data_IF_309308099791
#
_entry.id   IF_309308099791
#
_cell.length_a   1.000
_cell.length_b   1.000
_cell.length_c   1.000
_cell.angle_alpha   90.00
_cell.angle_beta   90.00
_cell.angle_gamma   90.00
#
_symmetry.space_group_name_H-M   'P 1'
#
loop_
_entity.id
_entity.type
_entity.pdbx_description
1 polymer ?
#
# COMPACT_ATOMS: atom_id res chain seq x y z
N UNK A 1 25.25 -0.04 0.40
CA UNK A 1 23.54 0.60 0.19
C UNK A 1 22.79 -1.06 0.57
N UNK A 2 21.97 -0.72 1.29
CA UNK A 2 20.82 -1.61 1.07
C UNK A 2 19.61 -1.45 0.81
N UNK A 3 18.68 -2.05 0.08
CA UNK A 3 16.90 -1.60 -0.22
C UNK A 3 16.51 -2.63 0.22
N UNK A 4 15.50 -2.79 1.11
CA UNK A 4 14.74 -3.28 1.66
C UNK A 4 13.16 -3.25 1.62
N UNK A 5 12.63 -3.99 0.85
CA UNK A 5 10.84 -3.77 1.00
C UNK A 5 9.92 -4.47 1.99
N UNK A 6 9.60 -4.03 2.67
CA UNK A 6 7.98 -4.79 3.18
C UNK A 6 6.85 -4.63 2.44
N UNK A 7 6.36 -5.91 1.95
CA UNK A 7 5.56 -5.75 1.01
C UNK A 7 4.21 -7.08 1.12
N UNK A 8 2.72 -6.68 0.46
CA UNK A 8 2.39 -8.06 0.10
C UNK A 8 2.40 -8.25 -1.22
N UNK A 9 2.16 -9.35 -1.48
CA UNK A 9 2.29 -9.94 -3.20
C UNK A 9 1.05 -9.44 -3.89
N UNK A 10 0.15 -9.39 -3.46
CA UNK A 10 -1.45 -9.00 -3.95
C UNK A 10 -1.74 -6.82 -3.77
N UNK A 11 -0.37 -6.70 -3.30
CA UNK A 11 -1.14 -5.49 -3.47
C UNK A 11 -0.55 -4.62 -4.27
N UNK A 12 -2.11 -3.51 -4.91
CA UNK A 12 -1.29 -2.97 -5.75
C UNK A 12 -0.39 -1.77 -5.80
N UNK A 13 -0.13 -1.57 -4.22
CA UNK A 13 1.07 -0.32 -3.76
C UNK A 13 2.35 -0.95 -3.71
N UNK A 14 1.70 -1.92 -3.56
CA UNK A 14 3.43 -2.80 -3.49
C UNK A 14 3.78 -2.80 -4.58
N UNK A 15 3.09 -3.56 -5.73
CA UNK A 15 3.59 -3.97 -7.13
C UNK A 15 3.67 -2.15 -7.30
N UNK A 16 3.23 -1.32 -7.67
CA UNK A 16 3.79 -0.40 -8.16
C UNK A 16 5.19 -0.04 -7.65
N UNK A 17 5.78 -0.33 -6.39
CA UNK A 17 7.16 0.23 -6.28
C UNK A 17 8.02 -1.23 -6.50
N UNK A 18 7.62 -2.71 -6.17
CA UNK A 18 8.57 -3.61 -7.43
C UNK A 18 8.56 -3.55 -8.30
N UNK A 19 7.51 -3.18 -9.36
CA UNK A 19 7.42 -2.84 -10.89
C UNK A 19 8.88 -1.73 -11.02
N UNK A 20 9.06 -0.06 -10.37
CA UNK A 20 9.60 0.34 -10.32
C UNK A 20 11.20 0.11 -9.97
N UNK A 21 11.37 -0.90 -9.10
CA UNK A 21 12.49 -1.61 -8.55
C UNK A 21 13.04 -2.08 -9.86
N UNK A 22 12.51 -2.79 -10.25
CA UNK A 22 12.85 -4.30 -11.79
C UNK A 22 13.21 -3.17 -12.50
N UNK A 23 12.46 -2.10 -13.39
CA UNK A 23 12.43 -1.18 -13.99
C UNK A 23 14.18 -0.44 -13.88
N UNK A 24 14.17 0.22 -13.35
CA UNK A 24 15.47 0.49 -12.36
C UNK A 24 16.38 -0.47 -12.01
N UNK A 25 16.41 -1.55 -12.22
CA UNK A 25 17.05 -2.92 -12.15
C UNK A 25 18.32 -2.76 -10.89
N UNK A 26 17.52 -2.77 -9.77
CA UNK A 26 18.03 -2.27 -8.24
C UNK A 26 17.37 -3.94 -8.18
N UNK A 27 18.50 -4.26 -6.75
CA UNK A 27 18.35 -5.54 -6.00
C UNK A 27 17.72 -4.53 -4.91
N UNK A 28 17.12 -5.59 -4.03
CA UNK A 28 16.70 -4.95 -3.12
C UNK A 28 15.92 -6.84 -1.97
N UNK A 29 16.40 -6.72 -0.46
CA UNK A 29 16.28 -7.80 0.12
C UNK A 29 14.22 -8.14 0.18
N UNK A 30 13.07 -8.97 -0.15
CA UNK A 30 12.44 -8.77 -0.01
C UNK A 30 11.67 -9.85 0.99
N UNK A 31 11.20 -8.53 2.23
CA UNK A 31 10.03 -8.95 2.88
C UNK A 31 8.67 -9.39 3.04
N UNK A 32 8.17 -10.51 2.35
CA UNK A 32 7.02 -10.57 1.93
C UNK A 32 6.17 -10.82 3.67
N UNK A 33 5.19 -9.84 3.77
CA UNK A 33 4.10 -10.27 4.51
C UNK A 33 3.09 -10.76 3.87
N UNK A 34 2.40 -11.78 5.06
CA UNK A 34 1.60 -12.72 5.21
C UNK A 34 0.21 -12.10 4.49
N UNK A 35 -0.32 -11.86 3.59
CA UNK A 35 -1.97 -11.73 3.49
C UNK A 35 -2.87 -12.75 4.80
N UNK A 36 -3.45 -11.49 5.25
CA UNK A 36 -4.16 -11.27 6.61
C UNK A 36 -3.91 -11.77 8.05
N UNK A 37 -2.26 -11.56 7.88
CA UNK A 37 -1.55 -11.59 8.90
C UNK A 37 -1.87 -9.97 9.07
N UNK A 38 -0.99 -9.76 10.89
CA UNK A 38 -0.78 -8.92 11.57
C UNK A 38 0.41 -8.06 11.64
N UNK A 39 1.56 -8.41 11.00
CA UNK A 39 2.90 -7.97 10.25
C UNK A 39 2.92 -6.90 10.41
N UNK A 40 2.02 -6.46 9.77
CA UNK A 40 2.01 -4.47 9.49
C UNK A 40 1.61 -4.03 10.70
N UNK A 41 0.94 -4.34 11.62
CA UNK A 41 0.27 -3.73 12.86
C UNK A 41 1.21 -4.38 14.43
N UNK A 42 2.69 -4.80 14.00
CA UNK A 42 3.35 -5.03 15.14
C UNK A 42 4.21 -3.78 15.35
N UNK A 43 4.33 -3.33 16.88
CA UNK A 43 4.98 -2.22 16.92
C UNK A 43 6.16 -1.69 16.68
N UNK A 44 7.04 -2.76 16.35
CA UNK A 44 8.57 -3.24 15.36
C UNK A 44 8.08 -1.98 13.68
N UNK A 45 7.14 -2.85 12.97
CA UNK A 45 6.44 -2.13 12.08
C UNK A 45 6.21 -0.65 12.14
N UNK A 46 5.22 -0.68 12.88
CA UNK A 46 4.64 0.58 13.20
C UNK A 46 5.66 1.38 13.32
N UNK A 47 7.01 1.65 14.01
CA UNK A 47 7.92 2.23 14.28
C UNK A 47 8.68 2.50 12.44
N UNK A 48 8.50 2.06 11.52
CA UNK A 48 8.77 2.16 10.17
C UNK A 48 8.13 3.16 9.66
N UNK A 49 6.61 2.44 10.19
CA UNK A 49 5.63 2.81 9.05
C UNK A 49 4.07 3.10 10.27
N UNK A 50 4.02 4.12 10.98
CA UNK A 50 2.90 4.55 11.61
C UNK A 50 1.50 4.51 11.24
N UNK A 51 1.36 4.51 9.96
CA UNK A 51 0.18 4.31 8.85
C UNK A 51 -0.14 2.66 9.14
N UNK A 52 0.96 1.64 9.41
CA UNK A 52 0.17 0.21 9.56
C UNK A 52 -0.05 -0.41 8.37
N UNK A 53 0.31 0.21 6.71
CA UNK A 53 0.37 -0.37 5.73
C UNK A 53 1.38 -0.66 5.42
N UNK A 54 1.47 -1.35 3.81
CA UNK A 54 2.43 -1.61 2.90
C UNK A 54 2.54 -0.83 1.44
N UNK A 55 3.62 -0.70 0.61
CA UNK A 55 4.36 -0.86 1.27
C UNK A 55 5.09 0.52 1.86
N UNK A 56 6.65 -0.58 2.93
CA UNK A 56 7.67 0.81 3.39
C UNK A 56 8.87 -0.23 2.70
N UNK A 57 9.86 0.67 2.56
CA UNK A 57 11.63 0.67 1.63
C UNK A 57 11.81 0.89 2.88
N UNK A 58 12.59 0.25 3.42
CA UNK A 58 14.02 1.12 4.21
C UNK A 58 15.41 1.17 3.02
N UNK A 59 15.85 2.31 3.10
CA UNK A 59 17.38 2.25 2.10
C UNK A 59 18.22 3.04 3.41
N UNK A 60 18.94 1.71 3.40
CA UNK A 60 20.25 1.56 4.43
C UNK A 60 19.86 1.79 6.16
N UNK A 61 18.35 1.24 6.35
CA UNK A 61 17.50 1.28 7.48
C UNK A 61 16.77 2.12 7.95
N UNK A 62 16.95 3.43 7.10
CA UNK A 62 15.94 4.52 6.97
C UNK A 62 14.26 4.21 6.44
N UNK A 63 13.54 4.53 6.97
CA UNK A 63 12.24 3.72 6.14
C UNK A 63 11.63 5.53 5.00
N UNK A 64 11.39 4.89 4.07
CA UNK A 64 10.65 5.58 3.13
C UNK A 64 9.72 5.46 2.94
N UNK A 65 7.99 5.53 3.90
CA UNK A 65 6.55 5.71 3.37
C UNK A 65 5.89 6.27 1.93
N UNK A 66 4.89 5.56 1.83
CA UNK A 66 3.66 6.20 0.90
C UNK A 66 4.47 5.67 -0.58
N UNK A 67 3.67 4.43 -1.71
CA UNK A 67 3.82 3.93 -2.73
C UNK A 67 4.69 4.99 -3.39
N UNK A 68 4.19 6.25 -3.50
CA UNK A 68 4.36 7.22 -5.12
C UNK A 68 5.37 8.02 -4.57
N UNK A 69 5.35 8.40 -3.13
CA UNK A 69 6.58 8.89 -2.56
C UNK A 69 7.79 8.16 -2.55
N UNK A 70 7.62 6.58 -2.65
CA UNK A 70 8.95 5.63 -2.66
C UNK A 70 9.22 5.76 -3.70
N UNK A 71 8.42 5.77 -5.41
CA UNK A 71 9.21 5.44 -6.57
C UNK A 71 9.52 6.67 -7.10
N UNK A 72 9.20 8.07 -6.65
CA UNK A 72 10.08 9.29 -6.72
C UNK A 72 11.33 9.44 -6.40
N UNK A 73 11.08 9.05 -5.02
CA UNK A 73 12.23 8.91 -4.20
C UNK A 73 13.66 7.87 -4.84
N UNK A 74 13.31 7.13 -5.37
CA UNK A 74 13.81 5.49 -6.14
C UNK A 74 14.57 6.13 -7.42
N UNK A 75 13.95 6.90 -7.97
CA UNK A 75 14.56 7.44 -9.31
C UNK A 75 15.12 8.75 -8.61
N UNK A 76 14.94 9.12 -7.57
CA UNK A 76 16.16 10.42 -7.81
C UNK A 76 17.25 10.29 -7.39
N UNK A 77 17.26 8.95 -5.93
CA UNK A 77 18.42 8.57 -5.59
C UNK A 77 19.02 7.54 -6.59
N UNK A 78 18.23 6.98 -7.32
CA UNK A 78 19.47 6.11 -8.47
C UNK A 78 19.10 6.65 -10.23
N UNK A 79 19.73 7.78 -10.44
CA UNK A 79 19.61 8.60 -11.34
C UNK A 79 19.63 7.19 -13.02
N UNK A 80 20.46 6.31 -13.01
CA UNK A 80 21.16 5.37 -14.00
C UNK A 80 19.99 5.11 -14.97
N UNK A 81 18.82 4.62 -14.89
CA UNK A 81 18.24 4.40 -15.53
C UNK A 81 16.57 5.24 -14.72
N UNK A 82 16.79 6.64 -15.31
CA UNK A 82 15.50 7.69 -15.40
C UNK A 82 14.38 7.50 -15.53
N UNK A 83 13.04 7.45 -14.98
CA UNK A 83 11.86 7.38 -15.08
C UNK A 83 10.94 8.58 -15.22
N UNK A 84 11.46 9.61 -14.32
CA UNK A 84 11.05 11.11 -14.70
C UNK A 84 11.56 11.45 -15.89
N UNK A 85 10.10 12.09 -16.07
CA UNK A 85 10.62 13.06 -17.29
C UNK A 85 11.20 14.14 -16.90
N UNK A 86 12.18 14.88 -18.04
CA UNK A 86 13.30 15.94 -18.21
C UNK A 86 12.67 17.30 -17.88
N UNK A 87 11.44 17.38 -18.09
CA UNK A 87 10.51 18.85 -18.76
C UNK A 87 9.93 18.71 -17.51
N UNK A 88 9.48 20.05 -16.99
CA UNK A 88 8.55 20.63 -15.99
C UNK A 88 7.10 19.85 -16.44
N UNK A 89 6.63 19.95 -17.40
CA UNK A 89 4.92 19.78 -18.09
C UNK A 89 4.75 18.30 -17.87
N UNK A 90 5.71 17.65 -18.33
CA UNK A 90 5.75 16.13 -18.37
C UNK A 90 5.76 15.97 -17.33
N UNK A 91 6.70 15.99 -15.67
CA UNK A 91 6.64 15.90 -14.68
C UNK A 91 5.27 16.35 -14.03
N UNK A 92 4.74 17.53 -14.44
CA UNK A 92 3.46 18.01 -13.43
C UNK A 92 2.03 16.56 -14.18
N UNK A 93 2.55 16.23 -15.54
CA UNK A 93 1.87 15.05 -16.06
C UNK A 93 2.01 13.88 -15.35
N UNK A 94 3.10 13.39 -15.26
CA UNK A 94 3.47 12.34 -14.23
C UNK A 94 2.38 12.52 -13.06
N UNK A 95 3.32 13.24 -12.54
CA UNK A 95 2.32 13.44 -10.97
C UNK A 95 0.87 13.64 -10.83
N UNK A 96 0.10 14.22 -11.56
CA UNK A 96 -0.71 13.93 -11.80
C UNK A 96 -1.57 12.13 -12.23
N UNK A 97 -0.93 11.76 -12.92
CA UNK A 97 -1.36 10.14 -13.15
C UNK A 97 -1.04 9.25 -11.66
N UNK A 98 0.12 9.74 -11.17
CA UNK A 98 0.19 9.41 -9.56
C UNK A 98 -0.90 9.59 -8.52
N UNK A 99 -1.31 10.74 -8.56
CA UNK A 99 -2.45 11.07 -8.12
C UNK A 99 -4.07 10.29 -8.30
N UNK A 100 -4.11 10.26 -9.83
CA UNK A 100 -5.08 9.43 -10.36
C UNK A 100 -5.39 7.97 -9.90
N UNK A 101 -4.32 7.22 -9.99
CA UNK A 101 -4.05 6.13 -9.64
C UNK A 101 -4.37 5.77 -8.28
N UNK A 102 -3.97 6.65 -7.69
CA UNK A 102 -4.42 6.82 -5.56
C UNK A 102 -5.51 6.87 -5.46
N UNK A 103 -6.50 7.78 -6.27
CA UNK A 103 -7.49 8.19 -5.78
C UNK A 103 -8.87 7.18 -6.58
N UNK A 104 -8.39 7.15 -7.79
CA UNK A 104 -9.79 6.28 -8.48
C UNK A 104 -9.25 4.57 -8.93
N UNK A 105 -8.56 4.06 -9.78
CA UNK A 105 -8.46 2.81 -9.82
C UNK A 105 -7.94 2.26 -8.65
N UNK A 106 -7.11 2.62 -7.33
CA UNK A 106 -6.79 1.97 -6.05
C UNK A 106 -8.15 1.36 -5.34
N UNK A 107 -9.03 2.33 -5.59
CA UNK A 107 -10.53 1.89 -4.59
C UNK A 107 -11.22 1.35 -5.70
N UNK A 108 -11.52 1.25 -6.92
CA UNK A 108 -11.90 0.27 -8.05
C UNK A 108 -11.39 -1.03 -7.74
N UNK A 109 -10.30 -1.33 -7.58
CA UNK A 109 -9.71 -2.77 -6.98
C UNK A 109 -9.82 -3.26 -5.59
N UNK A 110 -9.46 -2.08 -4.92
CA UNK A 110 -9.49 -2.34 -3.15
C UNK A 110 -11.03 -2.78 -2.27
N UNK A 111 -11.94 -2.20 -3.17
CA UNK A 111 -13.10 -2.68 -2.21
C UNK A 111 -13.89 -3.87 -3.38
N UNK A 112 -14.26 -4.26 -4.42
CA UNK A 112 -14.35 -5.89 -4.18
C UNK A 112 -13.46 -6.86 -4.21
N UNK A 113 -11.54 -6.25 -4.07
CA UNK A 113 -11.03 -7.33 -3.12
C UNK A 113 -10.99 -7.86 -1.84
N UNK A 114 -11.20 -6.34 -1.01
CA UNK A 114 -11.64 -6.56 0.10
C UNK A 114 -12.85 -7.61 0.48
N UNK A 115 -14.13 -7.34 0.08
CA UNK A 115 -15.98 -8.11 -0.47
C UNK A 115 -15.50 -9.43 -0.40
N UNK A 116 -14.60 -9.67 -1.42
CA UNK A 116 -14.74 -11.21 -2.20
C UNK A 116 -12.91 -12.28 -1.63
N UNK A 117 -12.35 -11.78 -1.26
CA UNK A 117 -10.64 -11.86 -0.75
C UNK A 117 -10.76 -11.71 0.97
N UNK A 118 -10.77 -10.95 1.12
CA UNK A 118 -10.07 -10.16 2.55
C UNK A 118 -10.98 -10.22 3.45
N UNK A 119 -12.26 -10.23 3.58
CA UNK A 119 -13.31 -10.08 4.65
C UNK A 119 -13.31 -11.54 4.98
N UNK A 120 -13.05 -12.92 4.62
CA UNK A 120 -12.76 -14.28 4.57
C UNK A 120 -12.04 -14.24 5.83
N UNK A 121 -11.27 -13.20 6.63
CA UNK A 121 -10.28 -13.28 7.58
C UNK A 121 -11.27 -12.40 8.83
N UNK A 122 -12.64 -12.02 8.84
CA UNK A 122 -13.25 -11.20 10.03
C UNK A 122 -14.38 -12.30 9.99
N UNK A 123 -14.72 -13.32 9.21
CA UNK A 123 -16.35 -13.99 9.50
C UNK A 123 -16.27 -14.67 11.09
N UNK A 124 -15.49 -15.02 11.27
CA UNK A 124 -15.26 -15.84 12.75
C UNK A 124 -15.15 -14.85 13.96
N UNK A 125 -14.94 -13.35 13.82
CA UNK A 125 -14.71 -12.50 14.95
C UNK A 125 -16.33 -12.04 15.07
N UNK A 126 -16.01 -11.70 16.70
CA UNK A 126 -17.23 -11.23 16.82
C UNK A 126 -17.37 -9.85 16.80
N UNK A 127 -18.37 -9.34 16.89
CA UNK A 127 -18.39 -7.86 16.69
C UNK A 127 -17.53 -6.55 17.75
N UNK A 128 -16.73 -7.54 18.34
CA UNK A 128 -15.97 -6.88 19.72
C UNK A 128 -14.36 -7.18 19.08
N UNK A 129 -14.15 -8.22 18.37
CA UNK A 129 -12.83 -8.16 17.99
C UNK A 129 -12.79 -7.67 16.48
N UNK A 130 -13.79 -7.68 16.06
CA UNK A 130 -13.62 -7.02 14.51
C UNK A 130 -13.73 -5.23 15.07
N UNK A 131 -14.39 -4.40 15.60
CA UNK A 131 -13.69 -3.60 16.44
C UNK A 131 -12.45 -2.95 16.54
N UNK A 132 -12.33 -3.97 17.84
CA UNK A 132 -10.92 -3.53 18.19
C UNK A 132 -9.60 -3.91 16.63
N UNK A 133 -9.87 -5.13 16.33
CA UNK A 133 -9.18 -5.47 15.06
C UNK A 133 -9.19 -4.11 13.87
N UNK A 134 -10.19 -3.26 13.84
CA UNK A 134 -9.96 -2.59 13.09
C UNK A 134 -9.50 -0.75 13.34
N UNK A 135 -9.14 -0.82 14.51
CA UNK A 135 -9.10 0.39 15.44
C UNK A 135 -7.85 0.03 15.34
N UNK A 136 -6.61 -1.00 15.68
CA UNK A 136 -5.47 -1.08 15.31
C UNK A 136 -5.01 -0.62 13.81
N UNK A 137 -5.48 -0.04 13.19
CA UNK A 137 -5.47 0.09 11.60
C UNK A 137 -5.57 1.85 11.48
N UNK A 138 -3.76 2.17 11.72
CA UNK A 138 -3.93 3.91 11.88
C UNK A 138 -4.69 4.68 10.95
N UNK A 139 -4.47 4.38 9.52
CA UNK A 139 -4.81 4.80 8.29
C UNK A 139 -6.32 4.69 7.99
N UNK A 140 -6.64 3.37 8.20
CA UNK A 140 -7.58 2.66 7.82
C UNK A 140 -8.75 2.34 8.62
N UNK A 141 -9.11 2.68 9.83
CA UNK A 141 -9.96 2.35 10.73
C UNK A 141 -11.12 2.68 10.15
N UNK A 142 -11.26 4.22 9.58
CA UNK A 142 -13.00 4.59 9.17
C UNK A 142 -13.20 3.65 7.83
N UNK A 143 -12.17 2.57 7.15
CA UNK A 143 -12.21 2.00 5.72
C UNK A 143 -12.91 0.62 6.46
N UNK A 144 -12.66 0.15 7.43
CA UNK A 144 -12.50 -1.32 8.01
C UNK A 144 -14.04 -1.23 8.64
N UNK A 145 -14.55 -0.24 9.48
CA UNK A 145 -15.61 0.33 10.28
C UNK A 145 -16.20 0.48 9.05
N UNK A 146 -16.38 1.07 7.85
CA UNK A 146 -17.37 0.67 6.81
C UNK A 146 -17.82 -0.57 6.07
N UNK A 147 -16.47 -0.93 6.49
CA UNK A 147 -16.55 -2.27 5.55
C UNK A 147 -17.49 -2.84 6.25
N UNK A 148 -17.17 -3.47 7.87
CA UNK A 148 -18.35 -4.43 8.75
C UNK A 148 -17.56 -5.38 8.74
N UNK A 149 -17.99 -6.33 9.52
CA UNK A 149 -17.64 -7.90 9.85
C UNK A 149 -17.78 -8.45 8.39
N UNK A 150 -19.18 -8.12 8.15
CA UNK A 150 -20.23 -8.76 7.23
C UNK A 150 -19.72 -7.93 5.52
N UNK A 151 -18.92 -7.45 5.35
CA UNK A 151 -18.76 -6.79 4.20
C UNK A 151 -19.55 -5.25 3.77
N UNK A 152 -19.20 -5.08 2.94
CA UNK A 152 -19.40 -3.63 2.25
C UNK A 152 -20.74 -3.96 1.49
N UNK A 153 -21.44 -2.77 1.62
CA UNK A 153 -22.99 -2.75 1.08
C UNK A 153 -22.82 -2.60 -0.59
N UNK A 154 -23.77 -3.58 -1.60
CA UNK A 154 -23.44 -3.10 -3.22
C UNK A 154 -23.49 -1.48 -3.38
N UNK A 155 -24.02 -0.41 -2.88
CA UNK A 155 -23.88 0.92 -3.13
C UNK A 155 -22.40 1.56 -2.52
N UNK A 156 -21.83 0.52 -1.37
CA UNK A 156 -20.46 0.98 -1.58
C UNK A 156 -19.34 0.77 -2.00
N UNK A 157 -19.60 -0.44 -2.84
CA UNK A 157 -18.87 -1.07 -4.17
C UNK A 157 -19.11 -0.38 -5.03
N UNK A 158 -19.94 -0.33 -5.78
CA UNK A 158 -20.60 1.06 -7.01
C UNK A 158 -20.09 2.17 -7.08
N UNK A 159 -20.44 2.64 -5.72
CA UNK A 159 -19.69 3.98 -5.23
C UNK A 159 -17.95 4.05 -5.84
N UNK A 160 -17.74 2.77 -5.52
CA UNK A 160 -16.09 2.74 -5.54
C UNK A 160 -15.39 2.93 -6.86
N UNK A 161 -16.28 1.98 -8.11
CA UNK A 161 -15.79 1.83 -9.24
C UNK A 161 -16.49 3.41 -10.17
#
# INVERSE_FOLDING_TARGET
>A
MTLELYNFPASTCSLKVRICLAEKKLDWVDHKLSPGSTDHLTPEYLQMNPNGVVPTLLHDGDPIIDSSVIIEYLDEVFPDVNLTPNNAKERARMRWWLRYFEEKPTSAVRYPTFQKILIRNFKDMSPEEFRIAAEKRPLKTTFYKRMGRDGFTEDDIQSAL
#
